data_IF_970961264521
#
_entry.id   IF_970961264521
#
_cell.length_a   1.000
_cell.length_b   1.000
_cell.length_c   1.000
_cell.angle_alpha   90.00
_cell.angle_beta   90.00
_cell.angle_gamma   90.00
#
_symmetry.space_group_name_H-M   'P 1'
#
loop_
_entity.id
_entity.type
_entity.pdbx_description
1 polymer ?
#
# COMPACT_ATOMS: atom_id res chain seq x y z
N UNK A 1 -2.06 51.33 -0.62
CA UNK A 1 -1.68 49.92 0.86
C UNK A 1 -3.11 49.37 0.08
N UNK A 2 -2.82 48.08 -0.79
CA UNK A 2 -3.98 47.97 -1.31
C UNK A 2 -3.94 46.39 -0.47
N UNK A 3 -4.61 46.21 0.16
CA UNK A 3 -4.79 44.27 0.77
C UNK A 3 -4.93 43.53 -0.24
N UNK A 4 -4.28 43.20 -0.95
CA UNK A 4 -4.81 41.65 -1.68
C UNK A 4 -5.13 40.66 -0.88
N UNK A 5 -6.39 40.63 0.12
CA UNK A 5 -6.81 39.38 0.53
C UNK A 5 -7.01 38.25 -0.49
N UNK A 6 -6.02 37.60 -1.78
CA UNK A 6 -6.44 36.37 -2.19
C UNK A 6 -7.10 35.43 -0.78
N UNK A 7 -8.39 35.04 -1.72
CA UNK A 7 -9.20 33.78 -1.43
C UNK A 7 -8.25 32.51 -1.76
N UNK A 8 -7.46 32.45 -0.69
CA UNK A 8 -6.64 30.91 -0.42
C UNK A 8 -8.25 29.96 -0.53
N UNK A 9 -8.36 29.66 -1.47
CA UNK A 9 -9.24 28.52 -2.05
C UNK A 9 -8.77 26.99 -1.24
N UNK A 10 -9.20 27.10 0.43
CA UNK A 10 -9.26 26.04 0.76
C UNK A 10 -9.66 24.80 0.17
N UNK A 11 -9.12 23.83 -0.48
CA UNK A 11 -9.55 22.95 -1.43
C UNK A 11 -10.49 22.21 0.23
N UNK A 12 -11.63 22.01 -0.51
CA UNK A 12 -12.32 21.42 0.59
C UNK A 12 -11.82 19.75 0.39
N UNK A 13 -10.78 19.31 1.08
CA UNK A 13 -10.84 17.76 0.86
C UNK A 13 -12.10 17.18 1.85
N UNK A 14 -12.62 16.13 1.21
CA UNK A 14 -13.90 15.63 1.87
C UNK A 14 -13.30 14.57 3.47
N UNK A 15 -13.65 15.07 4.28
CA UNK A 15 -13.22 14.32 5.41
C UNK A 15 -14.00 13.36 5.37
N UNK A 16 -13.26 12.07 5.41
CA UNK A 16 -14.15 10.82 5.51
C UNK A 16 -14.85 10.95 7.18
N UNK A 17 -15.97 10.65 7.24
CA UNK A 17 -16.75 10.38 8.38
C UNK A 17 -16.06 8.72 8.64
N UNK A 18 -16.35 8.51 10.24
CA UNK A 18 -15.60 7.56 11.16
C UNK A 18 -15.83 6.30 10.20
N UNK A 19 -17.11 6.02 9.62
CA UNK A 19 -17.95 5.04 9.17
C UNK A 19 -17.32 4.52 7.70
N UNK A 20 -17.05 5.89 6.83
CA UNK A 20 -16.15 5.89 5.59
C UNK A 20 -14.62 5.96 5.74
N UNK A 21 -14.22 6.20 6.34
CA UNK A 21 -13.04 5.85 6.94
C UNK A 21 -12.73 4.75 7.35
N UNK A 22 -13.57 3.88 8.30
CA UNK A 22 -13.62 2.23 8.50
C UNK A 22 -13.52 1.48 6.91
N UNK A 23 -14.29 1.86 6.69
CA UNK A 23 -14.87 0.59 5.08
C UNK A 23 -13.43 1.56 4.11
N UNK A 24 -12.63 2.94 3.91
CA UNK A 24 -11.78 2.95 3.08
C UNK A 24 -10.68 1.77 3.93
N UNK A 25 -10.28 1.56 5.17
CA UNK A 25 -9.67 0.91 5.50
C UNK A 25 -9.63 -0.59 5.19
N UNK A 26 -10.71 -1.03 5.51
CA UNK A 26 -11.07 -2.41 4.79
C UNK A 26 -11.17 -2.84 2.93
N UNK A 27 -11.29 -1.83 2.62
CA UNK A 27 -10.82 -1.99 0.97
C UNK A 27 -9.55 -1.63 0.88
N UNK A 28 -8.60 -0.52 1.82
CA UNK A 28 -7.04 -0.55 1.83
C UNK A 28 -6.43 -2.07 1.44
N UNK A 29 -7.13 -2.66 2.73
CA UNK A 29 -6.55 -4.03 3.17
C UNK A 29 -7.19 -5.56 2.40
N UNK A 30 -8.06 -5.36 2.08
CA UNK A 30 -8.46 -6.01 0.73
C UNK A 30 -7.71 -5.89 -0.56
N UNK A 31 -7.44 -4.70 -0.92
CA UNK A 31 -6.37 -4.20 -2.37
C UNK A 31 -4.94 -4.67 -2.15
N UNK A 32 -4.40 -3.98 -0.84
CA UNK A 32 -3.22 -4.51 -0.38
C UNK A 32 -2.88 -6.36 -0.36
N UNK A 33 -4.10 -7.59 -0.54
CA UNK A 33 -3.96 -8.40 -0.55
C UNK A 33 -2.83 -8.95 -1.82
N UNK A 34 -1.88 -10.10 -1.64
CA UNK A 34 -0.87 -10.47 -2.17
C UNK A 34 -0.09 -9.03 -3.10
N UNK A 35 0.02 -8.20 -2.47
CA UNK A 35 0.96 -6.79 -2.60
C UNK A 35 2.17 -7.03 -2.32
N UNK A 36 3.39 -7.99 -1.85
CA UNK A 36 4.28 -8.17 -1.84
C UNK A 36 5.35 -9.14 -2.41
N UNK A 37 5.61 -8.46 -3.15
CA UNK A 37 6.68 -9.47 -3.89
C UNK A 37 7.86 -10.12 -3.28
N UNK A 38 8.24 -10.99 -3.21
CA UNK A 38 9.63 -11.83 -2.18
C UNK A 38 10.05 -12.15 -3.11
N UNK A 39 11.72 -12.44 -2.39
CA UNK A 39 12.79 -12.78 -3.05
C UNK A 39 13.71 -12.99 -1.89
N UNK A 40 13.98 -14.64 -2.27
CA UNK A 40 15.16 -15.52 -1.31
C UNK A 40 16.17 -15.24 -1.79
N UNK A 41 17.08 -15.00 -1.31
CA UNK A 41 18.10 -14.28 -1.25
C UNK A 41 19.62 -15.70 -1.58
N UNK A 42 18.97 -16.88 -1.02
CA UNK A 42 19.83 -18.35 -0.74
C UNK A 42 19.18 -18.79 -1.97
N UNK A 43 18.02 -19.24 -2.73
CA UNK A 43 17.71 -20.24 -3.81
C UNK A 43 17.04 -19.09 -5.22
N UNK A 44 17.08 -18.00 -4.83
CA UNK A 44 16.40 -16.86 -6.10
C UNK A 44 15.39 -17.38 -5.91
N UNK A 45 14.21 -18.02 -5.87
CA UNK A 45 12.61 -18.24 -5.48
C UNK A 45 12.06 -16.80 -5.30
N UNK A 46 11.03 -16.47 -6.26
CA UNK A 46 10.36 -15.53 -6.31
C UNK A 46 8.92 -15.99 -5.83
N UNK A 47 7.85 -14.94 -5.40
CA UNK A 47 6.81 -15.56 -5.34
C UNK A 47 6.25 -14.10 -4.61
N UNK A 48 4.88 -14.03 -4.59
CA UNK A 48 4.00 -12.85 -4.06
C UNK A 48 3.26 -13.41 -3.02
N UNK A 49 2.95 -12.43 -1.71
CA UNK A 49 2.47 -12.76 -0.58
C UNK A 49 1.72 -11.61 -0.01
N UNK A 50 0.84 -11.91 1.11
CA UNK A 50 0.25 -10.67 1.61
C UNK A 50 0.83 -10.45 2.68
N UNK A 51 1.81 -10.62 3.37
CA UNK A 51 2.60 -10.31 4.45
C UNK A 51 3.79 -10.74 4.53
N UNK A 52 5.34 -9.78 4.93
CA UNK A 52 6.59 -9.66 5.32
C UNK A 52 6.71 -11.31 6.44
N UNK A 53 6.37 -12.09 6.76
CA UNK A 53 6.17 -13.13 7.98
C UNK A 53 6.57 -14.13 7.31
N UNK A 54 6.50 -14.63 6.09
CA UNK A 54 6.90 -16.01 5.69
C UNK A 54 8.20 -16.32 5.14
N UNK A 55 8.15 -17.33 5.34
CA UNK A 55 9.60 -18.05 5.29
C UNK A 55 9.73 -18.55 4.09
N UNK A 56 10.95 -19.08 3.00
CA UNK A 56 10.76 -19.18 1.72
C UNK A 56 10.78 -20.69 1.97
N UNK A 57 10.19 -21.44 1.18
CA UNK A 57 10.34 -23.18 0.99
C UNK A 57 11.31 -24.09 0.89
N UNK A 58 12.91 -23.19 1.00
CA UNK A 58 14.23 -23.78 0.88
C UNK A 58 14.84 -24.11 3.17
N UNK A 59 13.50 -22.93 3.54
CA UNK A 59 14.25 -22.54 4.71
C UNK A 59 14.45 -21.42 5.51
N UNK A 60 14.71 -20.53 4.43
CA UNK A 60 15.93 -19.67 4.59
C UNK A 60 15.02 -18.30 5.20
N UNK A 61 15.69 -17.42 6.11
CA UNK A 61 14.89 -15.72 6.28
C UNK A 61 15.20 -14.99 5.79
N UNK A 62 16.21 -15.20 4.68
CA UNK A 62 16.66 -14.36 4.01
C UNK A 62 16.17 -13.56 2.83
N UNK A 63 14.78 -13.04 2.86
CA UNK A 63 14.18 -12.59 2.49
C UNK A 63 13.88 -11.12 2.02
N UNK A 64 14.10 -10.89 0.73
CA UNK A 64 13.46 -9.27 -0.10
C UNK A 64 12.60 -9.14 -0.49
N UNK A 65 12.05 -8.14 0.35
CA UNK A 65 10.59 -7.52 -0.16
C UNK A 65 10.36 -6.21 -0.57
N UNK A 66 9.50 -6.41 -1.66
CA UNK A 66 8.97 -5.15 -2.33
C UNK A 66 7.32 -5.23 -2.46
N UNK A 67 7.14 -3.67 -2.17
CA UNK A 67 5.84 -4.11 -2.36
C UNK A 67 5.32 -3.59 -3.91
N UNK A 68 4.29 -4.47 -4.37
CA UNK A 68 3.83 -4.23 -5.84
C UNK A 68 2.42 -4.02 -5.96
N UNK A 69 2.30 -2.62 -6.03
CA UNK A 69 0.83 -2.16 -6.17
C UNK A 69 0.79 -2.09 -7.81
N UNK A 70 -0.08 -3.12 -8.30
CA UNK A 70 -0.50 -3.41 -9.46
C UNK A 70 -1.85 -2.32 -9.77
N UNK A 71 -1.89 -1.43 -10.22
CA UNK A 71 -2.61 -0.53 -10.72
C UNK A 71 -3.82 -1.47 -12.03
N UNK A 72 -4.73 -2.18 -12.05
CA UNK A 72 -5.28 -3.34 -13.20
C UNK A 72 -5.16 -1.51 -14.46
N UNK A 73 -4.46 -2.03 -15.60
CA UNK A 73 -4.23 -1.20 -16.78
C UNK A 73 -5.58 -0.81 -17.51
N UNK A 74 -6.28 -1.07 -17.15
CA UNK A 74 -7.81 -1.09 -17.88
C UNK A 74 -8.92 -0.45 -16.75
#
# INVERSE_FOLDING_TARGET
>A
MNPNSSPENSANHPHLTAAEYAQWQINLAEASRNNIWCHCRACAREWVASSTTETCTCGSPNIQYVHCWMFPDD
#
